data_IF_924566308782
#
_entry.id   IF_924566308782
#
_cell.length_a   1.000
_cell.length_b   1.000
_cell.length_c   1.000
_cell.angle_alpha   90.00
_cell.angle_beta   90.00
_cell.angle_gamma   90.00
#
_symmetry.space_group_name_H-M   'P 1'
#
loop_
_entity.id
_entity.type
_entity.pdbx_description
1 polymer ?
#
# COMPACT_ATOMS: atom_id res chain seq x y z
N UNK A 1 -11.59 5.45 -2.52
CA UNK A 1 -10.27 5.30 -3.31
C UNK A 1 -10.11 3.33 -2.81
N UNK A 2 -10.05 3.02 -1.65
CA UNK A 2 -9.84 1.40 -1.91
C UNK A 2 -11.72 0.98 -2.53
N UNK A 3 -11.95 1.14 -2.32
CA UNK A 3 -13.64 0.29 -3.19
C UNK A 3 -13.20 0.17 -4.67
N UNK A 4 -13.11 1.39 -5.00
CA UNK A 4 -12.60 1.66 -6.65
C UNK A 4 -10.95 1.01 -7.00
N UNK A 5 -10.44 0.94 -6.40
CA UNK A 5 -9.14 0.31 -6.71
C UNK A 5 -9.81 -1.57 -6.91
N UNK A 6 -10.32 -1.82 -5.73
CA UNK A 6 -11.06 -2.96 -6.05
C UNK A 6 -11.77 -3.75 -7.28
N UNK A 7 -12.65 -2.56 -7.23
CA UNK A 7 -14.23 -3.15 -8.24
C UNK A 7 -13.15 -2.87 -10.07
N UNK A 8 -11.84 -2.47 -10.60
CA UNK A 8 -10.85 -2.33 -11.30
C UNK A 8 -10.10 -3.61 -11.80
N UNK A 9 -10.25 -4.47 -10.83
CA UNK A 9 -9.89 -5.81 -10.82
C UNK A 9 -7.70 -5.42 -10.36
N UNK A 10 -7.92 -4.35 -9.19
CA UNK A 10 -6.32 -4.25 -8.78
C UNK A 10 -6.48 -5.62 -7.34
N UNK A 11 -6.67 -6.41 -8.33
CA UNK A 11 -6.09 -8.24 -7.05
C UNK A 11 -4.97 -7.87 -6.44
N UNK A 12 -4.63 -6.91 -5.29
CA UNK A 12 -3.61 -7.08 -4.55
C UNK A 12 -2.56 -6.27 -4.34
N UNK A 13 -1.61 -6.48 -4.10
CA UNK A 13 0.09 -5.65 -4.03
C UNK A 13 0.24 -5.15 -5.49
N UNK A 14 0.41 -5.85 -6.23
CA UNK A 14 0.74 -5.41 -7.98
C UNK A 14 -0.22 -4.50 -8.40
N UNK A 15 -1.68 -4.43 -8.37
CA UNK A 15 -2.80 -3.52 -9.03
C UNK A 15 -1.94 -1.87 -8.11
N UNK A 16 -2.10 -1.99 -6.85
CA UNK A 16 -1.60 -0.73 -6.08
C UNK A 16 -0.57 -0.38 -6.50
N UNK A 17 0.88 -1.32 -6.64
CA UNK A 17 2.13 -0.75 -7.21
C UNK A 17 2.06 -0.39 -8.39
N UNK A 18 1.58 -1.14 -9.77
CA UNK A 18 1.18 -0.49 -10.28
C UNK A 18 0.70 0.84 -10.74
N UNK A 19 -0.92 0.92 -9.95
CA UNK A 19 -1.01 2.49 -9.92
C UNK A 19 -0.18 3.30 -9.08
N UNK A 20 0.25 3.28 -8.10
CA UNK A 20 1.66 3.90 -7.39
C UNK A 20 2.41 4.45 -8.48
N UNK A 21 3.19 3.04 -9.52
CA UNK A 21 3.99 3.94 -10.69
C UNK A 21 3.22 4.77 -11.78
N UNK A 22 2.08 4.65 -12.12
CA UNK A 22 1.47 5.25 -12.90
C UNK A 22 1.10 7.03 -12.61
N UNK A 23 1.12 7.38 -11.07
CA UNK A 23 0.74 8.75 -10.22
C UNK A 23 1.93 9.31 -10.16
N UNK A 24 3.40 8.40 -10.06
CA UNK A 24 4.87 8.57 -9.88
C UNK A 24 5.13 9.20 -11.60
N UNK A 25 5.07 9.94 -11.73
CA UNK A 25 5.35 10.40 -13.17
C UNK A 25 6.62 10.84 -12.95
N UNK A 26 7.56 11.85 -12.30
CA UNK A 26 8.73 12.17 -12.33
C UNK A 26 9.73 10.64 -11.97
N UNK A 27 9.26 10.11 -11.15
CA UNK A 27 10.26 8.89 -11.34
C UNK A 27 10.82 8.75 -9.80
N UNK A 28 10.57 9.69 -8.87
CA UNK A 28 10.74 10.40 -7.40
C UNK A 28 10.57 9.17 -6.54
N UNK A 29 10.19 8.13 -6.91
CA UNK A 29 9.17 7.43 -5.96
C UNK A 29 8.14 8.33 -4.30
N UNK A 30 8.00 9.28 -4.82
CA UNK A 30 7.00 10.09 -4.24
C UNK A 30 5.89 10.62 -4.65
N UNK A 31 4.83 10.37 -4.57
CA UNK A 31 4.04 11.19 -4.89
C UNK A 31 3.40 12.39 -4.01
N UNK A 32 3.80 13.41 -5.13
CA UNK A 32 3.34 15.02 -4.88
C UNK A 32 2.33 15.28 -4.43
N UNK A 33 1.51 16.20 -3.63
CA UNK A 33 -0.25 16.42 -3.90
C UNK A 33 -0.33 16.85 -5.19
N UNK A 34 0.09 17.25 -6.17
CA UNK A 34 -0.10 17.68 -7.91
C UNK A 34 -0.41 16.31 -8.17
N UNK A 35 0.58 15.24 -8.04
CA UNK A 35 0.21 13.92 -9.05
C UNK A 35 -0.52 13.16 -8.38
N UNK A 36 -0.99 13.00 -7.12
CA UNK A 36 -2.03 12.68 -6.58
C UNK A 36 -3.33 13.14 -7.24
N UNK A 37 -3.60 14.33 -7.38
CA UNK A 37 -4.91 15.21 -7.67
C UNK A 37 -5.23 14.76 -9.43
N UNK A 38 -3.75 14.76 -9.72
CA UNK A 38 -3.64 14.36 -11.44
C UNK A 38 -4.18 12.92 -11.35
N UNK A 39 -3.80 12.02 -10.60
CA UNK A 39 -4.21 10.64 -10.64
C UNK A 39 -5.47 10.60 -10.30
N UNK A 40 -5.94 11.14 -9.34
CA UNK A 40 -7.31 10.22 -8.48
C UNK A 40 -8.51 11.48 -10.31
N UNK A 41 -8.29 12.27 -10.86
CA UNK A 41 -8.93 12.61 -11.91
C UNK A 41 -8.93 11.90 -12.91
N UNK A 42 -7.53 11.44 -13.00
CA UNK A 42 -7.12 10.11 -14.42
C UNK A 42 -8.12 9.05 -14.62
N UNK A 43 -8.21 8.43 -12.98
CA UNK A 43 -8.95 7.32 -12.34
C UNK A 43 -10.60 7.39 -12.00
N UNK A 44 -10.91 8.61 -12.87
CA UNK A 44 -12.45 9.17 -12.58
C UNK A 44 -13.09 9.20 -11.60
N UNK A 45 -12.28 9.73 -10.03
CA UNK A 45 -12.37 9.90 -9.08
C UNK A 45 -13.19 11.44 -9.23
N UNK A 46 -13.96 11.87 -9.12
CA UNK A 46 -14.24 13.36 -8.82
C UNK A 46 -14.26 13.68 -7.60
N UNK A 47 -12.93 13.99 -6.84
CA UNK A 47 -13.31 14.56 -5.39
C UNK A 47 -13.47 16.46 -5.83
N UNK A 48 -13.68 16.64 -4.61
CA UNK A 48 -13.18 17.94 -3.83
C UNK A 48 -12.37 18.41 -3.99
N UNK A 49 -11.36 19.46 -4.14
CA UNK A 49 -9.98 19.54 -3.80
C UNK A 49 -9.75 19.23 -2.61
N UNK A 50 -10.64 19.89 -1.67
CA UNK A 50 -10.37 19.72 -0.03
C UNK A 50 -10.62 18.18 0.37
N UNK A 51 -11.17 17.35 -0.17
CA UNK A 51 -11.34 15.89 0.19
C UNK A 51 -10.27 15.11 -0.32
N UNK A 52 -9.49 15.91 -1.39
CA UNK A 52 -8.42 15.21 -2.04
C UNK A 52 -6.99 15.78 -1.29
N UNK A 53 -7.11 16.75 -0.37
CA UNK A 53 -6.18 17.35 0.17
C UNK A 53 -6.12 16.35 1.81
N UNK A 54 -7.68 16.24 2.03
CA UNK A 54 -7.63 15.01 3.51
C UNK A 54 -7.17 13.99 3.31
N UNK A 55 -7.51 13.51 2.11
CA UNK A 55 -6.83 12.04 1.88
C UNK A 55 -5.55 12.14 1.46
N UNK A 56 -4.91 13.08 1.53
CA UNK A 56 -3.37 13.52 1.36
C UNK A 56 -2.93 13.24 2.39
N UNK A 57 -3.28 14.08 3.44
CA UNK A 57 -3.08 14.47 4.69
C UNK A 57 -3.28 13.31 5.31
N UNK A 58 -3.88 12.51 5.07
CA UNK A 58 -4.62 10.77 5.99
C UNK A 58 -2.97 9.91 5.42
N UNK A 59 -2.67 10.12 4.27
CA UNK A 59 -2.12 9.19 3.34
C UNK A 59 -0.40 9.72 3.90
N UNK A 60 -0.07 10.82 4.08
CA UNK A 60 1.57 11.21 4.29
C UNK A 60 1.27 11.37 6.11
N UNK A 61 1.52 10.26 6.40
CA UNK A 61 1.76 9.64 7.84
C UNK A 61 2.88 10.72 8.76
N UNK A 62 3.99 10.95 7.67
CA UNK A 62 5.42 11.67 8.26
C UNK A 62 4.95 13.06 7.95
N UNK A 63 4.06 13.43 7.56
CA UNK A 63 4.08 15.03 7.37
C UNK A 63 4.99 15.42 6.22
N UNK A 64 6.12 14.93 5.16
CA UNK A 64 7.18 15.18 4.57
C UNK A 64 6.67 15.80 3.45
N UNK A 65 4.98 15.99 3.32
CA UNK A 65 5.06 16.64 1.86
C UNK A 65 4.59 15.69 0.65
N UNK A 66 5.24 14.27 0.58
CA UNK A 66 4.67 13.62 -0.24
C UNK A 66 4.40 12.20 0.46
N UNK A 67 3.70 11.44 -0.85
CA UNK A 67 3.46 9.61 -0.35
C UNK A 67 4.47 8.97 -0.72
N UNK A 68 5.23 8.47 0.37
CA UNK A 68 5.99 7.34 -0.13
C UNK A 68 5.36 6.29 -0.03
N UNK A 69 6.04 5.00 -1.39
CA UNK A 69 5.33 4.34 -1.74
C UNK A 69 4.88 3.10 -0.38
N UNK A 70 6.15 3.11 0.63
CA UNK A 70 5.41 2.40 2.04
C UNK A 70 4.16 2.60 2.19
N UNK A 71 4.15 3.88 2.83
CA UNK A 71 2.70 4.71 3.21
C UNK A 71 1.36 4.95 2.32
N UNK A 72 1.34 5.11 0.90
CA UNK A 72 0.73 4.14 -0.08
C UNK A 72 -0.14 2.83 0.48
N UNK A 73 1.27 1.94 0.23
CA UNK A 73 0.83 0.68 0.25
C UNK A 73 0.22 -0.24 1.86
N UNK A 74 0.39 1.17 2.78
CA UNK A 74 0.01 0.56 3.83
C UNK A 74 -1.01 0.74 4.36
N UNK A 75 -1.65 1.79 3.71
CA UNK A 75 -3.49 2.28 3.81
C UNK A 75 -3.91 1.79 2.35
N UNK A 76 -3.81 1.52 1.95
CA UNK A 76 -4.66 1.18 0.64
C UNK A 76 -4.49 -0.53 0.47
N UNK A 77 -3.43 -0.97 0.98
CA UNK A 77 -3.39 -2.91 0.75
C UNK A 77 -4.83 -3.11 1.69
N UNK A 78 -5.67 -3.84 1.22
CA UNK A 78 -6.59 -4.61 1.73
C UNK A 78 -5.82 -5.36 3.37
N UNK A 79 -6.96 -5.34 4.00
CA UNK A 79 -6.38 -6.46 5.70
C UNK A 79 -6.34 -7.63 4.70
N UNK A 80 -5.25 -8.53 4.99
CA UNK A 80 -5.24 -10.05 4.75
C UNK A 80 -6.45 -10.57 5.17
N UNK A 81 -7.60 -11.62 4.27
CA UNK A 81 -8.31 -12.30 4.80
C UNK A 81 -7.75 -13.34 5.97
N UNK A 82 -8.78 -13.47 6.71
CA UNK A 82 -8.48 -14.73 7.95
C UNK A 82 -7.60 -16.26 7.54
N UNK A 83 -8.37 -16.33 6.23
CA UNK A 83 -7.82 -17.57 5.46
C UNK A 83 -6.54 -17.14 5.10
N UNK A 84 -6.11 -15.84 4.56
CA UNK A 84 -4.82 -15.79 4.31
C UNK A 84 -3.51 -15.38 5.58
N UNK A 85 -3.83 -14.74 6.65
CA UNK A 85 -3.36 -14.91 7.28
C UNK A 85 -3.11 -16.13 8.64
N UNK A 86 -3.80 -17.05 8.46
CA UNK A 86 -3.55 -18.42 8.79
C UNK A 86 -2.70 -18.73 8.15
N UNK A 87 -2.95 -19.02 6.90
CA UNK A 87 -1.68 -19.74 5.81
C UNK A 87 -0.15 -19.13 6.14
N UNK A 88 -0.61 -18.13 6.11
CA UNK A 88 0.78 -16.93 6.86
C UNK A 88 1.24 -17.30 8.33
N UNK A 89 0.56 -17.30 9.23
CA UNK A 89 1.15 -17.62 10.40
C UNK A 89 1.36 -19.23 10.12
N UNK A 90 0.59 -20.01 9.69
CA UNK A 90 1.27 -21.48 9.57
C UNK A 90 2.60 -21.87 8.95
N UNK A 91 3.00 -20.79 7.89
CA UNK A 91 4.29 -21.05 7.08
C UNK A 91 5.27 -20.45 8.29
N UNK A 92 4.72 -19.21 8.76
CA UNK A 92 5.52 -18.48 9.82
C UNK A 92 5.91 -18.96 10.79
N UNK A 93 5.22 -20.05 11.34
CA UNK A 93 5.45 -20.97 12.85
C UNK A 93 6.31 -22.21 12.25
N UNK A 94 6.17 -22.42 10.83
CA UNK A 94 7.02 -23.91 10.44
C UNK A 94 8.25 -23.07 10.03
N UNK A 95 8.50 -21.83 9.76
CA UNK A 95 9.82 -21.08 9.41
C UNK A 95 10.60 -20.91 10.88
N UNK A 96 9.95 -20.36 11.59
CA UNK A 96 10.47 -20.02 12.78
C UNK A 96 10.44 -21.59 13.98
N UNK A 97 11.86 -21.50 13.89
CA UNK A 97 12.23 -22.75 14.71
C UNK A 97 12.71 -22.69 16.01
N UNK A 98 12.76 -21.57 16.49
CA UNK A 98 12.94 -21.19 17.73
C UNK A 98 11.55 -20.72 18.84
N UNK A 99 10.46 -20.59 17.91
CA UNK A 99 9.28 -20.02 18.53
C UNK A 99 9.33 -18.55 19.03
N UNK A 100 10.57 -17.69 18.53
CA UNK A 100 10.36 -16.61 19.24
C UNK A 100 9.53 -15.31 18.41
N UNK A 101 9.16 -16.04 17.24
CA UNK A 101 7.51 -15.23 16.56
C UNK A 101 8.74 -13.87 16.13
N UNK A 102 9.80 -13.74 15.23
CA UNK A 102 10.79 -13.34 14.69
C UNK A 102 11.53 -14.16 13.53
N UNK A 103 11.68 -14.16 12.44
CA UNK A 103 12.12 -14.99 11.12
C UNK A 103 13.33 -14.67 11.27
N UNK A 104 14.06 -15.25 11.42
CA UNK A 104 16.25 -14.57 11.79
C UNK A 104 16.99 -15.34 11.06
N UNK A 105 18.00 -14.99 10.73
CA UNK A 105 18.89 -15.76 10.09
C UNK A 105 19.13 -16.81 10.61
N UNK A 106 19.04 -17.00 12.26
CA UNK A 106 19.24 -18.41 12.61
C UNK A 106 18.04 -19.45 12.35
N UNK A 107 17.13 -18.86 11.82
CA UNK A 107 15.94 -20.00 11.39
C UNK A 107 16.11 -20.38 9.85
N UNK A 108 16.78 -19.77 9.38
CA UNK A 108 17.07 -19.72 7.87
C UNK A 108 18.25 -20.62 7.76
N UNK A 109 19.10 -21.13 8.97
CA UNK A 109 20.34 -21.65 8.35
C UNK A 109 19.57 -22.99 9.26
N UNK A 110 19.41 -24.03 8.63
CA UNK A 110 19.16 -25.08 8.21
C UNK A 110 20.55 -25.93 8.94
#
# INVERSE_FOLDING_TARGET
>A
LRTHCLERGCGGIRGLGLMFRHLDKDYSKRITLDEFKDGIDFYGLKLSESYVRKLFEVLDKDNSGGIDFCEFMLELRPELSPLRKQVIDECFNSLDKNQDEILNIHDLKG
#
